data_IF_565519088373
#
_entry.id   IF_565519088373
#
_cell.length_a   1.000
_cell.length_b   1.000
_cell.length_c   1.000
_cell.angle_alpha   90.00
_cell.angle_beta   90.00
_cell.angle_gamma   90.00
#
_symmetry.space_group_name_H-M   'P 1'
#
loop_
_entity.id
_entity.type
_entity.pdbx_description
1 polymer ?
#
# COMPACT_ATOMS: atom_id res chain seq x y z
N UNK A 1 0.77 -32.07 22.77
CA UNK A 1 0.10 -31.78 22.19
C UNK A 1 0.50 -31.25 20.84
N UNK A 2 0.68 -31.71 19.63
CA UNK A 2 -0.06 -32.62 18.88
C UNK A 2 -0.62 -31.46 17.57
N UNK A 3 -0.26 -31.66 16.43
CA UNK A 3 -0.67 -31.81 14.96
C UNK A 3 -0.98 -30.08 14.82
N UNK A 4 -0.65 -30.01 13.02
CA UNK A 4 -0.18 -30.59 11.91
C UNK A 4 0.53 -29.94 11.43
N UNK A 5 1.57 -29.93 10.30
CA UNK A 5 1.63 -31.06 8.89
C UNK A 5 1.46 -29.80 8.20
N UNK A 6 3.00 -29.72 7.16
CA UNK A 6 2.55 -29.07 5.67
C UNK A 6 2.16 -30.03 5.00
N UNK A 7 1.90 -29.00 3.55
CA UNK A 7 1.74 -30.37 2.46
C UNK A 7 2.34 -28.82 1.17
N UNK A 8 2.73 -29.95 -0.08
CA UNK A 8 3.58 -28.91 -0.89
C UNK A 8 2.89 -28.80 -2.04
N UNK A 9 3.32 -27.40 -2.89
CA UNK A 9 3.14 -27.68 -4.57
C UNK A 9 2.20 -27.22 -5.32
N UNK A 10 2.31 -26.33 -6.93
CA UNK A 10 3.04 -26.75 -7.61
C UNK A 10 3.57 -25.40 -8.53
N UNK A 11 4.64 -25.77 -8.84
CA UNK A 11 5.33 -24.38 -9.68
C UNK A 11 4.47 -24.61 -11.00
N UNK A 12 4.50 -23.40 -12.02
CA UNK A 12 4.23 -23.31 -13.15
C UNK A 12 4.79 -22.11 -13.71
N UNK A 13 5.42 -22.09 -14.52
CA UNK A 13 6.45 -20.77 -15.37
C UNK A 13 5.72 -20.00 -16.52
N UNK A 14 5.91 -19.26 -17.12
CA UNK A 14 5.16 -17.54 -17.28
C UNK A 14 4.59 -17.38 -18.31
N UNK A 15 3.63 -16.54 -18.33
CA UNK A 15 2.71 -15.78 -19.34
C UNK A 15 2.15 -14.62 -19.08
N UNK A 16 2.13 -13.44 -19.58
CA UNK A 16 3.18 -12.68 -20.56
C UNK A 16 1.97 -11.58 -20.42
N UNK A 17 3.08 -10.39 -20.85
CA UNK A 17 2.89 -8.90 -21.34
C UNK A 17 1.68 -8.14 -21.16
N UNK A 18 1.57 -6.96 -20.67
CA UNK A 18 1.14 -5.93 -20.98
C UNK A 18 -0.01 -5.56 -19.84
N UNK A 19 0.83 -4.26 -18.96
CA UNK A 19 0.81 -2.79 -19.20
C UNK A 19 -0.37 -2.43 -19.27
N UNK A 20 -0.29 -1.18 -18.40
CA UNK A 20 -1.01 -0.19 -18.77
C UNK A 20 -2.26 0.25 -18.61
N UNK A 21 -3.40 1.00 -16.85
CA UNK A 21 -3.64 1.94 -16.51
C UNK A 21 -5.31 1.85 -16.58
N UNK A 22 -5.62 2.26 -15.79
CA UNK A 22 -7.18 2.51 -15.24
C UNK A 22 -7.48 4.51 -15.78
N UNK A 23 -8.60 4.85 -16.08
CA UNK A 23 -9.56 5.24 -14.86
C UNK A 23 -11.18 5.13 -14.70
N UNK A 24 -11.76 4.80 -13.54
CA UNK A 24 -12.93 5.11 -13.42
C UNK A 24 -13.62 6.22 -14.09
N UNK A 25 -14.87 6.49 -14.12
CA UNK A 25 -15.93 7.05 -13.93
C UNK A 25 -17.83 6.28 -13.95
N UNK A 26 -18.25 6.54 -13.24
CA UNK A 26 -19.74 6.28 -13.33
C UNK A 26 -20.53 7.10 -14.19
N UNK A 27 -20.99 6.55 -15.40
CA UNK A 27 -22.47 6.99 -16.06
C UNK A 27 -23.33 5.09 -16.90
N UNK A 28 -24.43 5.57 -15.81
CA UNK A 28 -25.46 4.20 -16.44
C UNK A 28 -25.59 4.48 -17.74
N UNK A 29 -26.35 3.43 -18.72
CA UNK A 29 -26.50 3.55 -20.19
C UNK A 29 -26.79 4.42 -21.13
N UNK A 30 -25.08 4.05 -21.86
CA UNK A 30 -25.07 3.97 -23.63
C UNK A 30 -23.88 3.29 -24.32
N UNK A 31 -23.77 2.22 -23.41
CA UNK A 31 -22.25 1.67 -23.59
C UNK A 31 -22.18 0.21 -24.80
N UNK A 32 -22.90 0.63 -25.73
CA UNK A 32 -22.78 -0.21 -27.13
C UNK A 32 -22.31 0.13 -28.22
N UNK A 33 -22.39 1.51 -28.64
CA UNK A 33 -21.96 2.15 -29.70
C UNK A 33 -20.48 2.99 -29.26
N UNK A 34 -20.45 3.13 -27.71
CA UNK A 34 -19.04 4.18 -27.71
C UNK A 34 -17.61 2.98 -27.58
N UNK A 35 -18.08 2.11 -27.18
CA UNK A 35 -17.33 1.33 -26.83
C UNK A 35 -16.02 0.63 -28.32
N UNK A 36 -16.76 1.04 -29.46
CA UNK A 36 -16.35 0.80 -30.68
C UNK A 36 -15.31 2.12 -30.81
N UNK A 37 -15.89 3.09 -30.98
CA UNK A 37 -15.29 4.80 -31.28
C UNK A 37 -14.28 4.61 -30.24
N UNK A 38 -14.36 4.61 -29.01
CA UNK A 38 -13.80 4.83 -28.27
C UNK A 38 -12.11 3.85 -28.29
N UNK A 39 -12.38 2.63 -28.72
CA UNK A 39 -11.29 2.04 -29.29
C UNK A 39 -10.61 2.13 -30.99
N UNK A 40 -10.97 3.22 -31.29
CA UNK A 40 -11.14 4.08 -32.68
C UNK A 40 -10.30 5.18 -32.54
N UNK A 41 -10.51 5.65 -31.36
CA UNK A 41 -9.53 7.24 -31.12
C UNK A 41 -8.28 6.49 -30.18
N UNK A 42 -8.59 5.85 -29.33
CA UNK A 42 -7.34 5.05 -29.05
C UNK A 42 -6.03 5.07 -29.71
N UNK A 43 -6.48 3.82 -30.98
CA UNK A 43 -5.79 3.95 -31.76
C UNK A 43 -5.00 4.91 -32.69
N UNK A 44 -5.67 5.76 -33.24
CA UNK A 44 -5.36 7.02 -34.00
C UNK A 44 -4.83 8.27 -32.93
N UNK A 45 -5.16 7.65 -31.47
CA UNK A 45 -3.83 8.86 -30.43
C UNK A 45 -2.47 7.62 -30.29
N UNK A 46 -2.53 6.71 -30.15
CA UNK A 46 -1.24 5.88 -30.56
C UNK A 46 -0.32 5.61 -31.39
N UNK A 47 -1.21 5.73 -32.66
CA UNK A 47 -0.27 6.23 -34.21
C UNK A 47 0.25 7.55 -33.92
N UNK A 48 -0.87 8.08 -33.92
CA UNK A 48 -0.13 9.65 -33.99
C UNK A 48 0.98 9.94 -32.80
N UNK A 49 1.05 9.56 -31.51
CA UNK A 49 2.38 9.30 -30.68
C UNK A 49 3.68 8.99 -31.72
N UNK A 50 3.22 7.41 -31.79
CA UNK A 50 4.49 6.58 -32.38
C UNK A 50 5.07 7.56 -33.70
N UNK A 51 3.60 8.17 -34.58
CA UNK A 51 4.36 8.92 -35.56
C UNK A 51 5.30 10.22 -35.35
N UNK A 52 5.16 10.60 -34.15
CA UNK A 52 6.02 11.61 -33.63
C UNK A 52 7.13 11.10 -32.55
N UNK A 53 7.22 9.93 -32.14
CA UNK A 53 8.23 8.97 -31.54
C UNK A 53 9.49 8.39 -33.10
N UNK A 54 8.81 8.69 -34.13
CA UNK A 54 9.55 7.85 -35.57
C UNK A 54 10.45 9.41 -35.82
N UNK A 55 9.68 10.34 -35.67
CA UNK A 55 10.06 11.35 -36.52
C UNK A 55 11.01 12.30 -35.35
N UNK A 56 11.00 12.24 -34.12
CA UNK A 56 11.85 12.58 -33.05
C UNK A 56 13.19 11.94 -33.25
N UNK A 57 12.95 10.57 -33.06
CA UNK A 57 14.58 9.46 -33.15
C UNK A 57 15.40 10.05 -34.28
N UNK A 58 15.86 11.05 -34.26
CA UNK A 58 17.44 11.00 -35.30
C UNK A 58 18.30 10.39 -35.77
N UNK A 59 17.85 10.98 -37.34
CA UNK A 59 18.39 9.85 -38.17
C UNK A 59 19.76 8.78 -37.42
N UNK A 60 20.20 8.54 -36.60
CA UNK A 60 21.46 7.83 -36.34
C UNK A 60 21.06 6.29 -35.34
N UNK A 61 19.54 5.81 -35.42
CA UNK A 61 19.74 5.21 -34.76
C UNK A 61 19.46 4.14 -35.64
N UNK A 62 19.28 2.76 -35.45
CA UNK A 62 19.64 1.44 -36.71
C UNK A 62 18.62 1.02 -37.08
N UNK A 63 18.67 0.99 -38.63
CA UNK A 63 17.71 0.99 -39.77
C UNK A 63 16.10 -0.34 -38.82
N UNK A 64 17.21 -1.39 -38.23
CA UNK A 64 16.01 -2.12 -37.73
C UNK A 64 14.92 -1.79 -36.55
N UNK A 65 15.28 -0.61 -35.82
CA UNK A 65 14.26 -0.18 -35.35
C UNK A 65 13.12 0.83 -35.68
N UNK A 66 14.02 1.45 -37.06
CA UNK A 66 12.58 1.71 -37.95
C UNK A 66 12.08 0.99 -38.19
N UNK A 67 12.34 0.13 -39.10
CA UNK A 67 11.63 -1.38 -39.52
C UNK A 67 10.20 -1.89 -38.50
N UNK A 68 10.61 -2.53 -37.13
CA UNK A 68 10.08 -2.74 -36.24
C UNK A 68 9.07 -1.12 -35.88
N UNK A 69 8.91 -0.10 -35.83
CA UNK A 69 8.44 1.09 -35.28
C UNK A 69 7.05 1.10 -36.76
N UNK A 70 7.99 0.92 -37.81
CA UNK A 70 7.00 0.80 -38.98
C UNK A 70 5.96 -0.15 -39.12
N UNK A 71 6.35 -1.24 -38.64
CA UNK A 71 5.34 -2.72 -38.68
C UNK A 71 4.60 -2.55 -37.80
N UNK A 72 4.71 -1.87 -36.43
CA UNK A 72 3.95 -1.67 -35.04
C UNK A 72 2.77 -0.91 -36.04
N UNK A 73 3.45 0.35 -36.64
CA UNK A 73 2.22 1.14 -37.14
C UNK A 73 1.07 0.76 -37.92
N UNK A 74 2.09 0.00 -38.67
CA UNK A 74 0.87 -1.15 -39.84
C UNK A 74 0.11 -1.88 -39.16
N UNK A 75 0.56 -2.42 -38.34
CA UNK A 75 -0.30 -3.38 -37.61
C UNK A 75 -1.81 -2.40 -36.65
N UNK A 76 -1.49 -1.10 -36.04
CA UNK A 76 -2.26 -0.34 -35.98
C UNK A 76 -3.69 -0.22 -36.72
N UNK A 77 -2.75 0.41 -37.75
CA UNK A 77 -3.65 0.75 -38.71
C UNK A 77 -4.83 -0.03 -39.22
N UNK A 78 -4.41 -1.88 -39.41
CA UNK A 78 -5.13 -2.91 -39.59
C UNK A 78 -6.16 -2.91 -38.61
N UNK A 79 -5.60 -3.18 -37.47
CA UNK A 79 -6.36 -3.14 -36.30
C UNK A 79 -7.45 -1.81 -36.25
N UNK A 80 -7.45 -0.84 -36.91
CA UNK A 80 -8.02 0.27 -37.09
C UNK A 80 -9.14 0.17 -38.56
N UNK A 81 -8.63 -0.36 -39.53
CA UNK A 81 -9.47 -0.65 -40.66
C UNK A 81 -10.48 -1.35 -40.31
N UNK A 82 -10.33 -2.60 -39.66
CA UNK A 82 -11.22 -3.65 -39.13
C UNK A 82 -12.11 -3.12 -38.40
N UNK A 83 -11.91 -2.08 -37.17
CA UNK A 83 -12.74 -1.85 -36.55
C UNK A 83 -13.52 -0.75 -37.10
N UNK A 84 -13.44 0.29 -37.97
CA UNK A 84 -14.05 1.33 -38.99
C UNK A 84 -15.12 0.33 -39.71
N UNK A 85 -14.50 -1.10 -40.45
CA UNK A 85 -15.17 -1.55 -41.32
C UNK A 85 -16.25 -2.00 -40.51
N UNK A 86 -16.05 -2.62 -38.84
CA UNK A 86 -17.15 -3.23 -38.32
C UNK A 86 -18.13 -2.28 -38.08
N UNK A 87 -17.90 -1.24 -37.21
CA UNK A 87 -18.49 -0.06 -36.79
C UNK A 87 -19.65 0.49 -37.96
N UNK A 88 -19.04 0.44 -39.38
CA UNK A 88 -19.54 0.98 -40.67
C UNK A 88 -20.62 0.23 -40.79
N UNK A 89 -20.16 -1.92 -40.70
CA UNK A 89 -21.67 -2.51 -40.87
C UNK A 89 -22.57 -2.37 -40.16
N UNK A 90 -22.13 -2.41 -38.71
CA UNK A 90 -23.41 -2.02 -37.95
C UNK A 90 -24.28 -0.95 -38.08
N UNK A 91 -23.69 -0.02 -38.35
CA UNK A 91 -24.41 1.59 -38.93
C UNK A 91 -25.37 1.04 -39.79
N UNK A 92 -25.39 0.47 -41.25
CA UNK A 92 -25.95 0.19 -41.93
C UNK A 92 -27.01 -1.08 -41.93
N UNK A 93 -27.14 -1.76 -40.52
CA UNK A 93 -28.12 -2.66 -40.61
C UNK A 93 -29.80 -1.98 -39.85
N UNK A 94 -29.63 -0.83 -39.35
CA UNK A 94 -30.25 -0.33 -38.26
C UNK A 94 -31.46 0.30 -39.34
N UNK A 95 -31.99 -0.21 -40.76
CA UNK A 95 -33.19 0.21 -40.80
C UNK A 95 -34.12 -0.74 -41.68
N UNK A 96 -33.61 -2.32 -40.49
CA UNK A 96 -34.68 -3.36 -40.32
C UNK A 96 -35.08 -3.59 -39.07
N UNK A 97 -35.80 -3.48 -38.55
CA UNK A 97 -36.90 -4.18 -37.76
C UNK A 97 -36.35 -4.46 -36.41
N UNK A 98 -36.33 -3.36 -35.62
CA UNK A 98 -37.58 -3.36 -34.35
C UNK A 98 -39.43 -3.27 -34.33
N UNK A 99 -39.35 -4.67 -35.10
CA UNK A 99 -41.07 -4.78 -34.71
C UNK A 99 -41.47 -5.11 -33.01
N UNK A 100 -41.33 -4.16 -32.64
CA UNK A 100 -42.26 -3.90 -31.17
C UNK A 100 -42.99 -5.07 -30.17
N UNK A 101 -42.64 -5.60 -29.78
CA UNK A 101 -43.69 -6.53 -29.47
C UNK A 101 -45.22 -6.23 -29.78
N UNK A 102 -46.02 -7.73 -29.63
CA UNK A 102 -47.22 -7.65 -30.09
C UNK A 102 -48.16 -7.30 -29.16
N UNK A 103 -48.69 -6.17 -28.71
CA UNK A 103 -49.73 -5.91 -27.57
C UNK A 103 -50.64 -5.09 -28.33
N UNK A 104 -51.27 -5.44 -29.51
CA UNK A 104 -52.26 -5.02 -29.98
C UNK A 104 -53.25 -6.07 -30.06
N UNK A 105 -54.20 -6.67 -28.92
CA UNK A 105 -55.43 -7.38 -29.47
C UNK A 105 -56.49 -6.53 -30.01
N UNK A 106 -56.39 -6.67 -31.06
CA UNK A 106 -57.73 -6.06 -31.63
C UNK A 106 -59.03 -7.22 -31.88
N UNK A 107 -60.21 -7.28 -31.29
CA UNK A 107 -60.86 -8.45 -30.85
C UNK A 107 -61.55 -8.17 -33.34
N UNK A 108 -61.29 -9.87 -33.50
CA UNK A 108 -61.69 -9.55 -34.33
C UNK A 108 -62.71 -10.45 -34.44
N UNK A 109 -64.24 -10.49 -34.29
CA UNK A 109 -65.03 -10.44 -34.43
C UNK A 109 -65.49 -11.40 -35.91
N UNK A 110 -65.05 -12.95 -35.77
CA UNK A 110 -65.65 -13.76 -36.97
C UNK A 110 -66.40 -14.67 -36.38
N UNK A 111 -67.62 -14.60 -36.72
CA UNK A 111 -68.65 -15.30 -36.67
C UNK A 111 -68.52 -16.97 -37.55
N UNK A 112 -68.26 -17.78 -36.55
CA UNK A 112 -68.51 -19.41 -36.92
C UNK A 112 -68.89 -20.49 -36.02
N UNK A 113 -70.03 -20.66 -35.99
CA UNK A 113 -70.57 -21.82 -35.26
C UNK A 113 -69.89 -23.07 -35.30
N UNK A 114 -68.95 -23.35 -34.30
CA UNK A 114 -68.89 -24.46 -33.31
C UNK A 114 -68.30 -24.57 -31.87
N UNK A 115 -69.21 -24.69 -31.07
CA UNK A 115 -68.92 -24.92 -29.69
C UNK A 115 -67.62 -26.07 -29.47
N UNK A 116 -66.41 -25.73 -29.90
CA UNK A 116 -65.11 -26.34 -29.80
C UNK A 116 -64.54 -25.74 -28.38
N UNK A 117 -64.67 -26.48 -26.90
CA UNK A 117 -64.15 -25.81 -25.50
C UNK A 117 -63.05 -25.34 -25.29
N UNK A 118 -62.64 -24.44 -24.70
CA UNK A 118 -61.23 -23.83 -24.21
C UNK A 118 -60.37 -25.03 -24.18
N UNK A 119 -58.97 -25.07 -25.02
CA UNK A 119 -58.04 -26.00 -24.42
C UNK A 119 -57.97 -26.03 -23.03
N UNK A 120 -58.28 -27.27 -22.36
CA UNK A 120 -57.92 -27.76 -21.36
C UNK A 120 -56.12 -27.34 -20.86
N UNK A 121 -55.83 -26.09 -20.73
CA UNK A 121 -54.05 -26.11 -20.58
C UNK A 121 -53.79 -27.27 -19.84
N UNK A 122 -53.19 -28.18 -20.27
CA UNK A 122 -52.65 -29.36 -19.79
C UNK A 122 -52.05 -29.05 -18.46
N UNK A 123 -52.46 -29.96 -17.67
CA UNK A 123 -52.21 -29.35 -15.82
C UNK A 123 -50.25 -29.72 -15.49
N UNK A 124 -50.05 -30.57 -16.48
CA UNK A 124 -48.95 -30.82 -16.51
C UNK A 124 -47.70 -29.33 -17.21
N UNK A 125 -48.74 -28.67 -18.15
CA UNK A 125 -47.86 -27.70 -18.94
C UNK A 125 -47.90 -26.45 -18.05
N UNK A 126 -48.69 -26.19 -16.87
CA UNK A 126 -48.70 -25.29 -16.21
C UNK A 126 -47.70 -25.94 -14.82
N UNK A 127 -47.75 -27.00 -14.65
CA UNK A 127 -46.62 -27.76 -13.65
C UNK A 127 -44.80 -27.36 -14.04
N UNK A 128 -44.81 -27.51 -15.20
CA UNK A 128 -44.21 -27.87 -16.29
C UNK A 128 -43.34 -25.85 -16.10
N UNK A 129 -43.85 -24.92 -16.53
CA UNK A 129 -44.07 -23.58 -17.28
C UNK A 129 -43.54 -22.78 -15.24
N UNK A 130 -43.85 -23.75 -14.28
CA UNK A 130 -43.52 -23.03 -12.77
C UNK A 130 -42.60 -23.59 -12.69
N UNK A 131 -42.29 -24.98 -12.88
CA UNK A 131 -40.86 -25.48 -12.46
C UNK A 131 -40.19 -24.59 -13.34
N UNK A 132 -39.91 -24.48 -14.35
CA UNK A 132 -38.84 -23.78 -15.45
C UNK A 132 -38.71 -22.27 -14.96
N UNK A 133 -39.72 -21.51 -14.04
CA UNK A 133 -40.10 -20.66 -13.45
C UNK A 133 -39.13 -20.35 -12.21
N UNK A 134 -39.37 -21.59 -11.83
CA UNK A 134 -38.66 -21.60 -10.54
C UNK A 134 -36.58 -22.15 -10.38
N UNK A 135 -36.52 -22.75 -11.88
CA UNK A 135 -35.64 -22.80 -11.86
C UNK A 135 -34.50 -22.08 -12.46
N UNK A 136 -34.99 -20.85 -13.51
CA UNK A 136 -35.00 -19.64 -13.55
C UNK A 136 -34.34 -18.58 -12.73
N UNK A 137 -35.44 -18.61 -11.50
CA UNK A 137 -35.11 -17.69 -10.66
C UNK A 137 -33.98 -18.30 -9.70
N UNK A 138 -33.67 -19.48 -9.68
CA UNK A 138 -32.74 -19.92 -8.95
C UNK A 138 -31.50 -19.52 -9.46
N UNK A 139 -31.26 -19.78 -10.99
CA UNK A 139 -30.18 -19.50 -11.71
C UNK A 139 -29.59 -18.05 -11.86
N UNK A 140 -30.57 -17.00 -11.77
CA UNK A 140 -30.64 -15.69 -11.55
C UNK A 140 -30.18 -15.29 -10.32
N UNK A 141 -30.93 -15.85 -9.40
CA UNK A 141 -30.13 -15.75 -7.77
C UNK A 141 -28.35 -16.23 -7.69
N UNK A 142 -28.05 -17.52 -8.46
CA UNK A 142 -26.97 -17.71 -8.48
C UNK A 142 -25.58 -17.12 -9.55
N UNK A 143 -26.28 -16.74 -10.23
CA UNK A 143 -25.76 -15.70 -11.27
C UNK A 143 -25.41 -13.91 -10.50
N UNK A 144 -26.34 -13.75 -9.76
CA UNK A 144 -26.18 -12.30 -8.66
C UNK A 144 -25.52 -12.47 -8.15
N UNK A 145 -25.15 -14.00 -7.37
CA UNK A 145 -24.04 -13.78 -6.09
C UNK A 145 -22.79 -13.97 -6.68
N UNK A 146 -22.51 -14.89 -8.45
CA UNK A 146 -21.72 -14.77 -9.07
C UNK A 146 -20.53 -13.32 -9.29
N UNK A 147 -21.98 -12.59 -10.12
CA UNK A 147 -21.59 -10.89 -9.94
C UNK A 147 -21.43 -10.30 -8.86
N UNK A 148 -21.61 -10.79 -7.82
CA UNK A 148 -21.38 -9.54 -6.85
C UNK A 148 -19.90 -10.39 -6.44
N UNK A 149 -19.51 -11.80 -6.09
CA UNK A 149 -18.17 -11.75 -5.35
C UNK A 149 -17.34 -11.55 -6.75
N UNK A 150 -17.49 -12.09 -8.22
CA UNK A 150 -16.55 -10.94 -8.99
C UNK A 150 -16.23 -9.93 -9.01
N UNK A 151 -16.87 -9.01 -8.58
CA UNK A 151 -17.13 -7.20 -8.30
C UNK A 151 -16.08 -7.20 -7.24
N UNK A 152 -15.86 -8.05 -6.12
CA UNK A 152 -15.54 -8.21 -4.90
C UNK A 152 -13.95 -8.62 -5.01
N UNK A 153 -13.67 -9.59 -6.08
CA UNK A 153 -12.65 -9.90 -5.99
C UNK A 153 -11.91 -9.18 -6.63
N UNK A 154 -12.47 -8.54 -8.33
CA UNK A 154 -12.06 -7.34 -9.05
C UNK A 154 -11.52 -6.11 -8.02
N UNK A 155 -12.15 -5.91 -6.76
CA UNK A 155 -11.57 -4.52 -6.32
C UNK A 155 -10.74 -4.83 -5.37
N UNK A 156 -10.11 -6.01 -4.70
CA UNK A 156 -8.90 -6.59 -4.38
C UNK A 156 -7.88 -6.63 -5.38
N UNK A 157 -8.17 -7.09 -6.50
CA UNK A 157 -6.93 -6.94 -7.07
C UNK A 157 -6.46 -5.71 -7.64
N UNK A 158 -7.42 -4.54 -7.99
CA UNK A 158 -7.20 -3.54 -8.02
C UNK A 158 -6.34 -2.58 -7.29
N UNK A 159 -6.76 -3.72 -5.72
CA UNK A 159 -5.89 -2.63 -4.69
C UNK A 159 -4.33 -3.14 -4.29
N UNK A 160 -4.58 -4.65 -4.86
CA UNK A 160 -3.27 -5.69 -4.44
C UNK A 160 -1.93 -5.10 -5.72
N UNK A 161 -2.94 -4.64 -6.99
CA UNK A 161 -2.11 -4.10 -8.10
C UNK A 161 -1.77 -2.80 -7.68
N UNK A 162 -2.69 -1.61 -7.19
CA UNK A 162 -2.16 -0.75 -7.04
C UNK A 162 -0.40 -0.58 -5.77
N UNK A 163 -1.04 -1.00 -4.92
CA UNK A 163 0.29 -1.50 -3.51
C UNK A 163 1.27 -2.20 -4.47
N UNK A 164 1.24 -2.58 -5.56
CA UNK A 164 2.45 -3.56 -6.25
C UNK A 164 3.39 -2.81 -7.12
N UNK A 165 2.64 -1.33 -7.57
CA UNK A 165 2.54 -0.63 -8.57
C UNK A 165 3.76 0.49 -7.49
N UNK A 166 2.98 1.18 -6.15
CA UNK A 166 4.21 1.55 -5.30
C UNK A 166 5.03 1.19 -4.89
N UNK A 167 5.02 0.17 -4.73
CA UNK A 167 6.74 -0.90 -3.98
C UNK A 167 7.26 -1.28 -5.68
N UNK A 168 7.31 -1.24 -6.58
CA UNK A 168 7.94 -1.14 -8.01
C UNK A 168 8.87 0.59 -7.89
N UNK A 169 7.76 1.68 -7.79
CA UNK A 169 8.28 3.06 -7.57
C UNK A 169 9.24 3.03 -6.21
N UNK A 170 9.04 2.40 -5.50
CA UNK A 170 9.68 2.75 -4.05
C UNK A 170 11.31 1.82 -4.46
N UNK A 171 11.24 0.70 -5.43
CA UNK A 171 12.20 -0.02 -5.62
C UNK A 171 13.08 0.94 -6.80
N UNK A 172 12.45 1.65 -7.98
CA UNK A 172 13.16 2.12 -8.79
C UNK A 172 13.55 3.38 -8.21
N UNK A 173 13.31 4.08 -7.07
CA UNK A 173 13.53 5.04 -6.44
C UNK A 173 15.68 4.52 -6.02
N UNK A 174 14.84 3.60 -5.36
CA UNK A 174 16.61 3.02 -4.64
C UNK A 174 17.79 2.82 -5.21
N UNK A 175 16.65 1.94 -6.48
CA UNK A 175 18.02 1.74 -7.68
C UNK A 175 18.31 2.55 -8.43
N UNK A 176 17.67 3.72 -8.47
CA UNK A 176 18.37 5.11 -8.93
C UNK A 176 19.51 5.71 -7.80
N UNK A 177 19.66 5.88 -6.77
CA UNK A 177 20.18 5.93 -5.79
C UNK A 177 21.83 5.45 -5.84
N UNK A 178 21.37 4.08 -5.80
CA UNK A 178 22.29 3.01 -5.89
C UNK A 178 23.23 3.45 -6.95
N UNK A 179 22.48 3.76 -8.19
CA UNK A 179 23.10 4.25 -9.48
C UNK A 179 23.99 5.04 -9.10
N UNK A 180 23.40 6.65 -9.05
CA UNK A 180 24.04 7.76 -8.29
C UNK A 180 25.33 7.67 -7.20
N UNK A 181 24.88 6.56 -6.27
CA UNK A 181 26.05 6.31 -5.51
C UNK A 181 27.47 5.70 -6.21
N UNK A 182 27.08 4.54 -7.28
CA UNK A 182 28.03 4.24 -7.92
C UNK A 182 28.78 4.73 -9.05
N UNK A 183 28.33 5.76 -9.48
CA UNK A 183 28.37 6.78 -10.26
C UNK A 183 29.70 8.15 -9.86
N UNK A 184 28.93 8.40 -8.29
CA UNK A 184 30.07 8.95 -7.70
C UNK A 184 31.22 8.35 -7.43
N UNK A 185 31.14 7.17 -6.59
CA UNK A 185 32.44 5.96 -6.48
C UNK A 185 33.04 5.76 -7.24
N UNK A 186 32.80 5.69 -8.33
CA UNK A 186 33.51 5.14 -10.29
C UNK A 186 34.57 6.31 -10.59
N UNK A 187 33.59 7.73 -9.98
CA UNK A 187 34.33 8.91 -10.57
C UNK A 187 35.32 9.30 -9.26
N UNK A 188 35.19 9.15 -8.25
CA UNK A 188 36.37 8.93 -7.64
C UNK A 188 37.46 8.08 -7.87
N UNK A 189 37.21 6.70 -8.00
CA UNK A 189 38.21 5.78 -8.38
C UNK A 189 39.14 6.25 -9.94
N UNK A 190 38.01 7.06 -10.31
CA UNK A 190 38.79 7.52 -11.42
C UNK A 190 39.84 8.85 -11.57
N UNK A 191 39.43 9.75 -10.84
CA UNK A 191 40.36 10.57 -9.92
C UNK A 191 41.08 9.84 -9.33
N UNK A 192 41.49 9.26 -8.17
CA UNK A 192 42.26 8.37 -7.60
C UNK A 192 43.43 7.87 -8.79
N UNK A 193 43.32 7.21 -9.49
CA UNK A 193 44.11 6.49 -10.61
C UNK A 193 44.68 7.52 -11.70
N UNK A 194 43.79 8.62 -11.88
CA UNK A 194 44.63 9.81 -12.60
C UNK A 194 45.57 10.58 -11.56
N UNK A 195 45.85 10.69 -10.23
CA UNK A 195 46.03 11.33 -9.77
C UNK A 195 47.62 10.40 -9.05
N UNK A 196 46.98 9.08 -8.94
CA UNK A 196 48.12 8.25 -8.99
C UNK A 196 49.54 7.97 -10.82
N UNK A 197 48.39 8.23 -11.34
CA UNK A 197 49.40 8.25 -12.85
C UNK A 197 50.43 9.64 -13.10
N UNK A 198 49.65 10.48 -12.61
CA UNK A 198 50.00 12.39 -12.60
C UNK A 198 51.25 11.86 -11.57
N UNK A 199 51.41 11.22 -10.52
CA UNK A 199 52.46 11.37 -9.06
C UNK A 199 53.64 10.34 -10.21
N UNK A 200 53.26 9.50 -10.61
CA UNK A 200 54.08 8.52 -11.05
C UNK A 200 55.25 9.05 -12.53
N UNK A 201 54.40 10.00 -13.41
CA UNK A 201 55.01 10.93 -14.15
C UNK A 201 55.45 12.13 -13.53
N UNK A 202 55.07 12.38 -12.83
CA UNK A 202 55.66 13.71 -12.30
C UNK A 202 57.36 14.25 -11.59
N UNK A 203 57.24 13.29 -10.50
CA UNK A 203 58.30 13.21 -9.69
C UNK A 203 59.91 12.04 -10.47
N UNK A 204 60.41 12.96 -10.74
CA UNK A 204 62.44 12.81 -10.15
C UNK A 204 62.45 13.28 -9.04
N UNK A 205 62.60 12.53 -8.14
CA UNK A 205 62.90 12.40 -6.53
C UNK A 205 62.64 13.91 -5.62
N UNK A 206 61.51 13.54 -5.01
CA UNK A 206 61.23 13.88 -3.92
C UNK A 206 60.34 13.88 -3.12
N UNK A 207 59.37 12.74 -3.73
CA UNK A 207 58.34 12.23 -3.09
C UNK A 207 58.21 11.39 -1.50
N UNK A 208 58.97 11.23 -0.84
CA UNK A 208 59.05 10.22 0.28
C UNK A 208 58.77 10.55 1.72
N UNK A 209 59.03 12.06 1.84
CA UNK A 209 58.20 12.75 3.29
C UNK A 209 57.39 13.60 3.54
N UNK A 210 56.67 13.72 1.77
CA UNK A 210 55.34 14.21 2.02
C UNK A 210 54.46 13.54 2.33
N UNK A 211 54.12 12.32 1.53
CA UNK A 211 53.42 11.29 1.87
C UNK A 211 53.04 10.62 3.35
N UNK A 212 53.95 10.22 3.79
CA UNK A 212 54.64 9.85 4.88
C UNK A 212 53.91 10.89 6.48
N UNK A 213 53.99 12.18 5.70
CA UNK A 213 53.45 13.33 6.70
C UNK A 213 52.18 13.46 6.82
N UNK A 214 51.76 13.09 5.29
CA UNK A 214 50.09 13.17 5.20
C UNK A 214 49.51 12.07 5.68
N UNK A 215 50.28 10.73 5.68
CA UNK A 215 49.82 9.41 6.34
C UNK A 215 49.48 9.46 7.83
N UNK A 216 50.54 9.92 8.59
CA UNK A 216 50.43 10.14 10.28
C UNK A 216 49.71 11.61 10.20
N UNK A 217 49.27 12.10 9.77
CA UNK A 217 48.26 13.40 9.93
C UNK A 217 47.02 12.41 9.68
N UNK A 218 46.64 12.16 8.91
CA UNK A 218 45.39 11.18 8.58
C UNK A 218 45.42 10.02 9.89
N UNK A 219 46.52 9.57 10.07
CA UNK A 219 46.20 8.72 11.47
C UNK A 219 45.74 9.11 12.64
N UNK A 220 46.48 10.51 12.88
CA UNK A 220 45.85 11.37 13.83
C UNK A 220 44.55 11.64 13.94
N UNK A 221 44.38 12.00 12.82
CA UNK A 221 42.81 12.79 12.45
C UNK A 221 42.02 11.41 12.82
N UNK A 222 42.19 10.58 12.61
CA UNK A 222 41.45 8.77 12.57
C UNK A 222 41.17 8.29 14.13
N UNK A 223 42.11 8.41 14.17
CA UNK A 223 42.64 7.89 16.19
C UNK A 223 41.66 9.28 16.93
N UNK A 224 41.50 10.43 16.22
CA UNK A 224 40.98 11.06 17.10
C UNK A 224 39.55 11.46 17.01
N UNK A 225 38.69 10.86 15.82
CA UNK A 225 37.51 10.40 15.42
C UNK A 225 37.00 9.60 16.10
N UNK A 226 37.87 8.63 16.59
CA UNK A 226 37.61 7.42 17.18
C UNK A 226 37.46 7.52 18.45
N UNK A 227 38.45 8.29 19.03
CA UNK A 227 38.34 8.63 20.68
C UNK A 227 37.18 9.76 20.83
N UNK A 228 36.80 10.36 19.68
CA UNK A 228 35.53 11.12 20.01
C UNK A 228 34.15 10.50 19.78
N UNK A 229 34.31 9.58 18.79
CA UNK A 229 32.93 8.00 18.90
C UNK A 229 32.65 7.53 20.34
N UNK A 230 34.14 7.02 20.55
CA UNK A 230 33.96 6.33 22.23
C UNK A 230 33.10 7.16 23.12
N UNK A 231 34.08 8.24 23.14
CA UNK A 231 33.30 9.11 24.00
C UNK A 231 32.23 9.93 23.79
N UNK A 232 31.52 9.65 22.64
CA UNK A 232 29.58 10.29 22.32
C UNK A 232 29.32 8.91 23.03
N UNK A 233 29.36 7.51 22.71
CA UNK A 233 29.03 6.57 22.96
C UNK A 233 28.91 6.06 24.11
N UNK A 234 30.18 7.22 25.10
CA UNK A 234 30.19 6.69 26.52
C UNK A 234 29.47 7.59 27.21
N UNK A 235 29.59 9.25 26.95
CA UNK A 235 28.85 9.96 27.33
C UNK A 235 26.98 9.30 27.24
N UNK A 236 26.51 8.46 25.88
CA UNK A 236 25.15 8.26 25.78
C UNK A 236 24.71 7.41 26.80
N UNK A 237 25.60 6.69 26.99
CA UNK A 237 25.06 5.44 28.03
C UNK A 237 25.21 6.12 29.34
N UNK A 238 26.33 7.23 29.89
CA UNK A 238 25.96 7.59 31.03
C UNK A 238 24.13 8.51 31.33
N UNK A 239 24.13 9.38 30.13
CA UNK A 239 23.58 10.23 29.93
C UNK A 239 21.79 8.92 30.00
N UNK A 240 22.05 7.92 29.76
CA UNK A 240 20.70 7.17 29.96
C UNK A 240 20.85 6.47 31.55
N UNK A 241 22.03 6.05 32.03
CA UNK A 241 21.82 5.59 33.47
C UNK A 241 21.74 6.91 33.96
N UNK A 242 21.90 8.12 34.00
CA UNK A 242 20.93 9.25 34.93
C UNK A 242 19.96 9.73 34.41
N UNK A 243 19.26 9.49 33.76
CA UNK A 243 17.73 9.60 32.90
C UNK A 243 17.03 8.41 33.76
N UNK A 244 17.58 7.28 33.90
CA UNK A 244 16.50 6.15 34.54
C UNK A 244 17.04 6.39 35.88
N UNK A 245 17.94 6.77 36.50
CA UNK A 245 17.89 7.01 37.73
C UNK A 245 16.96 8.23 38.45
N UNK A 246 17.08 9.35 37.42
CA UNK A 246 15.67 10.05 37.60
C UNK A 246 14.68 9.98 37.02
N UNK A 247 14.33 8.84 36.95
CA UNK A 247 13.49 8.20 36.41
C UNK A 247 12.49 7.90 37.68
N UNK A 248 13.17 7.29 38.78
CA UNK A 248 13.15 6.20 39.46
C UNK A 248 12.65 7.19 40.93
N UNK A 249 14.04 7.91 41.10
CA UNK A 249 13.86 8.73 42.01
C UNK A 249 12.01 9.85 41.78
N UNK A 250 12.23 10.30 40.56
CA UNK A 250 10.92 11.03 40.47
C UNK A 250 9.22 10.31 40.80
N UNK A 251 9.62 8.83 40.32
CA UNK A 251 8.41 7.82 41.08
C UNK A 251 8.73 8.26 42.66
N UNK A 252 9.89 7.54 43.10
CA UNK A 252 9.81 7.31 44.90
C UNK A 252 9.31 8.72 45.42
N UNK A 253 9.04 9.77 44.73
CA UNK A 253 8.84 11.63 45.00
C UNK A 253 7.72 11.54 45.07
N UNK A 254 6.71 10.89 43.70
CA UNK A 254 5.20 10.97 43.63
C UNK A 254 3.86 9.81 45.10
N UNK A 255 5.11 8.40 45.16
CA UNK A 255 4.90 7.82 45.57
C UNK A 255 4.90 8.46 47.02
N UNK A 256 5.88 9.27 47.69
CA UNK A 256 6.12 9.97 48.96
C UNK A 256 4.96 11.05 49.26
N UNK A 257 4.80 11.55 47.99
CA UNK A 257 3.87 12.60 48.15
C UNK A 257 2.30 12.48 48.22
N UNK A 258 1.83 11.17 47.68
CA UNK A 258 0.88 10.31 47.70
C UNK A 258 0.55 9.87 49.06
N UNK A 259 1.76 9.54 49.82
CA UNK A 259 1.56 8.92 51.24
C UNK A 259 1.69 10.39 52.08
N UNK A 260 2.21 11.47 51.95
CA UNK A 260 2.13 12.50 52.80
C UNK A 260 0.36 13.07 52.67
N UNK A 261 -0.19 13.05 51.46
CA UNK A 261 -1.11 13.84 51.10
C UNK A 261 -2.08 12.16 52.11
N UNK A 262 -2.10 11.13 52.07
CA UNK A 262 -3.05 9.77 52.95
C UNK A 262 -3.22 10.31 53.95
N UNK A 263 -1.54 10.87 54.44
CA UNK A 263 -1.42 11.10 56.16
C UNK A 263 -2.34 12.49 56.66
N UNK A 264 -2.10 13.54 55.78
CA UNK A 264 -2.70 15.02 55.64
C UNK A 264 -4.15 14.71 55.98
N UNK A 265 -4.87 13.90 55.06
CA UNK A 265 -6.16 13.87 55.09
C UNK A 265 -6.70 13.08 56.09
N UNK A 266 -5.75 11.61 56.60
CA UNK A 266 -6.32 11.11 57.92
C UNK A 266 -6.41 12.03 59.42
N UNK A 267 -5.00 13.24 59.13
CA UNK A 267 -5.03 14.01 60.20
C UNK A 267 -6.69 14.86 60.04
N UNK A 268 -6.43 15.79 59.10
CA UNK A 268 -7.88 16.60 58.73
C UNK A 268 -9.10 15.65 59.23
N UNK A 269 -9.39 14.44 58.97
CA UNK A 269 -10.69 13.24 59.60
C UNK A 269 -10.25 13.41 60.88
N UNK A 270 -9.41 13.34 61.73
CA UNK A 270 -9.15 12.65 62.52
C UNK A 270 -9.45 14.37 63.55
N UNK A 271 -9.24 15.80 63.34
CA UNK A 271 -9.52 16.74 63.80
C UNK A 271 -10.57 16.96 63.07
N UNK A 272 -11.54 16.62 62.48
CA UNK A 272 -12.80 16.62 62.45
C UNK A 272 -13.95 15.83 63.54
N UNK A 273 -13.42 14.58 63.23
CA UNK A 273 -14.31 13.60 64.95
C UNK A 273 -13.65 14.12 65.75
N UNK A 274 -12.58 14.88 66.52
CA UNK A 274 -12.07 15.77 67.91
C UNK A 274 -12.75 16.67 67.77
N UNK A 275 -13.06 17.63 66.48
CA UNK A 275 -14.53 18.82 67.03
C UNK A 275 -15.72 18.24 66.91
N UNK A 276 -16.17 16.85 66.50
CA UNK A 276 -17.53 16.65 66.66
C UNK A 276 -17.70 16.05 67.48
N UNK A 277 -16.80 15.85 68.96
CA UNK A 277 -17.03 15.16 70.37
C UNK A 277 -17.62 13.30 69.69
N UNK A 278 -17.24 13.19 68.93
CA UNK A 278 -17.48 11.58 68.57
C UNK A 278 -16.17 11.13 69.41
N UNK A 279 -17.10 9.17 69.64
CA UNK A 279 -16.41 8.40 70.45
C UNK A 279 -15.10 8.21 69.50
N UNK A 280 -13.99 8.64 69.59
CA UNK A 280 -13.19 8.17 68.61
C UNK A 280 -11.43 7.13 69.33
N UNK A 281 -11.22 6.50 68.75
CA UNK A 281 -9.92 5.63 69.20
C UNK A 281 -8.77 6.24 68.89
N UNK A 282 -8.15 7.42 69.93
CA UNK A 282 -7.32 7.96 69.54
C UNK A 282 -5.82 6.93 69.41
N UNK A 283 -5.90 6.09 69.65
CA UNK A 283 -4.42 5.08 70.00
C UNK A 283 -4.45 4.06 68.97
N UNK A 284 -5.93 3.94 68.32
CA UNK A 284 -5.36 3.35 66.63
C UNK A 284 -4.88 4.19 65.85
N UNK A 285 -5.74 5.49 65.42
CA UNK A 285 -5.78 6.25 64.92
C UNK A 285 -4.35 6.66 65.00
N UNK A 286 -3.46 6.96 66.33
CA UNK A 286 -1.95 7.54 66.29
C UNK A 286 -0.91 6.36 66.03
N UNK A 287 -1.45 4.85 65.69
CA UNK A 287 -0.56 4.01 65.70
C UNK A 287 -0.79 3.62 64.25
N UNK A 288 -1.71 3.71 63.40
CA UNK A 288 -1.76 4.11 61.99
C UNK A 288 -0.81 4.91 60.99
N UNK A 289 -1.17 6.51 61.93
CA UNK A 289 -0.13 7.24 61.49
C UNK A 289 1.06 7.01 61.61
N UNK A 290 1.56 6.87 62.83
CA UNK A 290 3.10 6.06 63.12
C UNK A 290 3.53 5.30 62.06
N UNK A 291 2.73 4.13 61.96
CA UNK A 291 3.53 2.95 60.47
C UNK A 291 3.39 3.85 59.12
N UNK A 292 2.53 4.42 59.00
CA UNK A 292 2.67 5.38 57.52
C UNK A 292 3.94 6.44 57.54
N UNK A 293 3.95 7.14 58.43
CA UNK A 293 5.86 7.98 58.78
C UNK A 293 6.48 6.99 58.84
N UNK A 294 6.71 5.93 59.44
CA UNK A 294 7.79 5.33 59.72
C UNK A 294 7.69 4.24 58.48
N UNK A 295 6.63 4.05 57.78
CA UNK A 295 7.47 3.49 55.84
C UNK A 295 7.85 4.80 54.90
N UNK A 296 7.24 6.01 55.24
CA UNK A 296 7.83 6.81 54.82
C UNK A 296 9.39 7.33 54.62
N UNK A 297 9.66 7.05 55.75
CA UNK A 297 11.20 7.41 56.95
C UNK A 297 12.16 6.04 55.90
N UNK A 298 11.38 5.10 55.84
CA UNK A 298 12.29 3.86 55.40
C UNK A 298 12.05 3.99 54.00
N UNK A 299 11.22 4.73 52.76
CA UNK A 299 10.88 4.97 51.65
C UNK A 299 12.15 6.24 51.72
N UNK A 300 12.17 7.30 52.07
CA UNK A 300 13.57 8.39 51.81
C UNK A 300 14.89 7.78 51.96
N UNK A 301 14.64 6.85 53.41
CA UNK A 301 16.48 6.86 54.09
C UNK A 301 17.18 5.94 52.42
N UNK A 302 15.89 4.82 52.32
CA UNK A 302 16.84 3.51 51.00
C UNK A 302 17.05 4.58 49.67
N UNK A 303 16.38 5.77 49.52
CA UNK A 303 16.81 6.27 48.27
C UNK A 303 17.88 7.37 48.53
N UNK A 304 18.19 7.66 49.60
CA UNK A 304 19.69 8.84 50.35
C UNK A 304 20.47 7.88 50.33
N UNK A 305 20.88 6.80 50.54
CA UNK A 305 21.95 5.69 50.35
C UNK A 305 22.32 5.40 49.25
N UNK A 306 21.65 5.33 48.37
CA UNK A 306 21.68 5.02 47.08
C UNK A 306 22.89 5.87 45.99
N UNK A 307 22.88 6.58 46.54
CA UNK A 307 23.62 8.19 46.21
C UNK A 307 24.88 7.84 45.87
#
# INVERSE_FOLDING_TARGET
>A
MSRLRAFSSPDLVPSGSGSITSPTRTTEHQSQEDSGLEGISTNVKLLLKLVQDHNEATSKHRDEWKAQRVNTMMMILDDLKTRIQKAQQQSSSEKKELRRCNTDLKPRQDTNKNAVKPPLNDLDDIQKVRRELSASMTTRKSLQMMCSSLGKEKEIMAMELSRKAHELIEMEELVSDLKAQNDKLLKKVQNCAAEHNKEKKGDGDGQGDNDRSLQGRNKELSEQLLKSIDGYRSLKRRYKDVQEENGSMKQVLRDSAEQVNVGTQRLTELQEKITRSDEVDLENEISDLEKLFQGLELKISNHSQKK
#
